data_IF_141600915847
#
_entry.id   IF_141600915847
#
_cell.length_a   1.000
_cell.length_b   1.000
_cell.length_c   1.000
_cell.angle_alpha   90.00
_cell.angle_beta   90.00
_cell.angle_gamma   90.00
#
_symmetry.space_group_name_H-M   'P 1'
#
loop_
_entity.id
_entity.type
_entity.pdbx_description
1 polymer ?
#
# COMPACT_ATOMS: atom_id res chain seq x y z
N UNK A 1 -11.43 11.49 0.49
CA UNK A 1 -9.78 11.63 0.63
C UNK A 1 -9.68 10.05 1.07
N UNK A 2 -8.68 9.31 -0.18
CA UNK A 2 -7.84 8.44 -0.01
C UNK A 2 -6.90 8.27 1.38
N UNK A 3 -7.28 6.68 2.10
CA UNK A 3 -6.20 7.07 3.25
C UNK A 3 -5.40 5.62 2.22
N UNK A 4 -4.37 6.03 1.72
CA UNK A 4 -3.52 5.13 1.01
C UNK A 4 -2.90 4.08 2.03
N UNK A 5 -2.43 4.29 3.11
CA UNK A 5 -2.13 2.94 4.12
C UNK A 5 -3.00 1.90 4.72
N UNK A 6 -4.14 2.33 4.57
CA UNK A 6 -5.76 1.74 4.89
C UNK A 6 -5.57 0.75 3.69
N UNK A 7 -5.73 1.55 2.58
CA UNK A 7 -6.10 0.13 1.58
C UNK A 7 -5.14 -0.36 0.91
N UNK A 8 -3.73 -0.23 1.01
CA UNK A 8 -2.26 -1.13 1.20
C UNK A 8 -2.75 -2.06 2.27
N UNK A 9 -3.34 -2.20 3.18
CA UNK A 9 -3.52 -3.26 4.29
C UNK A 9 -4.67 -4.27 4.06
N UNK A 10 -5.88 -3.46 3.56
CA UNK A 10 -6.62 -3.91 2.73
C UNK A 10 -6.67 -5.25 2.18
N UNK A 11 -6.17 -4.51 0.46
CA UNK A 11 -5.52 -5.20 -0.33
C UNK A 11 -4.72 -6.53 0.05
N UNK A 12 -3.75 -5.76 0.95
CA UNK A 12 -2.69 -7.03 1.90
C UNK A 12 -3.26 -8.33 2.38
N UNK A 13 -4.30 -7.87 3.24
CA UNK A 13 -5.91 -8.80 4.33
C UNK A 13 -6.77 -9.72 3.33
N UNK A 14 -6.79 -8.96 1.69
CA UNK A 14 -7.26 -9.60 0.45
C UNK A 14 -6.91 -10.59 0.13
N UNK A 15 -5.39 -10.60 -0.25
CA UNK A 15 -4.83 -11.51 -0.48
C UNK A 15 -4.16 -12.93 0.48
N UNK A 16 -4.26 -12.62 1.77
CA UNK A 16 -4.17 -13.77 2.66
C UNK A 16 -2.66 -13.45 3.01
N UNK A 17 -2.01 -11.77 3.31
CA UNK A 17 -0.57 -11.84 3.06
C UNK A 17 -0.12 -11.30 4.30
N UNK A 18 0.89 -11.19 4.62
CA UNK A 18 1.24 -11.18 6.38
C UNK A 18 2.18 -9.37 6.31
N UNK A 19 2.00 -8.76 6.97
CA UNK A 19 2.44 -7.62 6.76
C UNK A 19 4.51 -7.89 6.80
N UNK A 20 5.16 -8.58 7.63
CA UNK A 20 6.17 -9.72 7.22
C UNK A 20 6.23 -9.76 5.55
N UNK A 21 5.61 -10.74 5.11
CA UNK A 21 5.53 -10.85 3.79
C UNK A 21 5.69 -9.47 2.68
N UNK A 22 4.89 -8.40 2.82
CA UNK A 22 5.47 -6.92 2.12
C UNK A 22 6.80 -6.82 2.83
N UNK A 23 6.91 -6.75 3.69
CA UNK A 23 8.30 -6.23 4.07
C UNK A 23 9.43 -6.38 3.36
N UNK A 24 9.78 -7.97 4.01
CA UNK A 24 10.61 -8.59 2.46
C UNK A 24 10.49 -8.59 1.37
N UNK A 25 9.10 -8.26 0.29
CA UNK A 25 8.69 -8.12 -1.14
C UNK A 25 9.83 -6.34 -1.19
N UNK A 26 9.00 -5.75 -0.26
CA UNK A 26 9.81 -4.46 -0.75
C UNK A 26 11.00 -4.10 0.02
N UNK A 27 11.72 -4.89 0.34
CA UNK A 27 13.25 -4.82 0.80
C UNK A 27 13.14 -3.75 2.37
N UNK A 28 12.39 -3.81 3.02
CA UNK A 28 12.38 -2.89 4.20
C UNK A 28 11.88 -4.10 5.47
N UNK A 29 12.85 -3.19 6.36
CA UNK A 29 12.05 -3.77 8.24
C UNK A 29 10.80 -3.36 8.15
N UNK A 30 10.46 -4.63 9.01
CA UNK A 30 8.65 -4.97 9.47
C UNK A 30 8.00 -3.73 9.83
N UNK A 31 9.09 -2.88 11.05
CA UNK A 31 8.47 -2.04 11.68
C UNK A 31 8.12 -0.60 10.60
N UNK A 32 8.24 -0.94 9.36
CA UNK A 32 8.21 0.36 8.35
C UNK A 32 6.97 0.25 7.97
N UNK A 33 6.16 -1.30 7.34
CA UNK A 33 5.06 -1.42 6.91
C UNK A 33 4.30 -0.96 7.79
N UNK A 34 4.16 -1.55 9.29
CA UNK A 34 3.17 -0.96 10.25
C UNK A 34 3.09 0.14 9.70
N UNK A 35 4.35 0.84 9.64
CA UNK A 35 4.36 2.68 9.81
C UNK A 35 3.64 2.77 8.43
N UNK A 36 3.46 2.50 7.33
CA UNK A 36 3.14 2.48 6.02
C UNK A 36 1.48 2.74 6.30
N UNK A 37 0.90 1.83 6.62
CA UNK A 37 -0.90 1.69 7.30
C UNK A 37 -1.24 2.87 7.64
N UNK A 38 -0.62 3.27 8.26
CA UNK A 38 -0.85 4.51 9.41
C UNK A 38 -1.05 5.82 8.74
N UNK A 39 0.26 5.91 7.29
CA UNK A 39 0.34 6.74 6.76
C UNK A 39 -1.07 7.69 5.57
N UNK A 40 -1.63 8.17 5.93
CA UNK A 40 -2.46 8.97 4.87
C UNK A 40 -2.03 9.02 3.21
N UNK A 41 -1.21 9.31 3.32
CA UNK A 41 -0.02 9.41 1.80
C UNK A 41 1.56 8.60 2.08
N UNK A 42 1.63 8.44 1.38
CA UNK A 42 3.22 7.90 0.85
C UNK A 42 4.01 8.51 -0.17
N UNK A 43 4.79 8.04 -0.74
CA UNK A 43 5.81 8.68 -2.01
C UNK A 43 5.67 7.80 -3.15
N UNK A 44 5.29 8.39 -4.07
CA UNK A 44 5.20 7.53 -5.65
C UNK A 44 6.18 6.52 -5.63
N UNK A 45 7.33 6.74 -5.25
CA UNK A 45 8.40 5.18 -5.62
C UNK A 45 7.61 4.06 -4.74
N UNK A 46 7.42 4.61 -3.48
CA UNK A 46 7.16 3.62 -2.51
C UNK A 46 5.58 2.73 -2.21
N UNK A 47 5.33 3.73 -3.13
CA UNK A 47 3.74 3.25 -3.57
C UNK A 47 3.88 2.26 -4.77
N UNK A 48 4.36 2.79 -5.94
CA UNK A 48 4.97 1.91 -6.81
C UNK A 48 5.56 0.46 -6.59
N UNK A 49 6.12 0.50 -5.98
CA UNK A 49 6.79 -0.72 -4.87
C UNK A 49 6.06 -1.62 -4.64
N UNK A 50 5.06 -1.20 -4.29
CA UNK A 50 3.67 -1.68 -3.01
C UNK A 50 3.15 -2.19 -4.11
N UNK A 51 2.64 -1.38 -4.91
CA UNK A 51 1.71 -1.42 -6.23
C UNK A 51 2.29 -3.11 -6.92
N UNK A 52 3.59 -2.80 -6.99
CA UNK A 52 4.40 -4.07 -7.79
C UNK A 52 4.45 -5.21 -7.15
N UNK A 53 4.71 -5.25 -5.84
CA UNK A 53 4.96 -6.21 -4.64
C UNK A 53 3.17 -7.52 -4.70
N UNK A 54 2.42 -6.28 -4.44
CA UNK A 54 0.54 -6.88 -4.16
C UNK A 54 0.14 -6.94 -5.52
N UNK A 55 0.83 -6.57 -6.82
CA UNK A 55 0.18 -6.85 -8.62
C UNK A 55 -0.88 -6.23 -8.26
N UNK A 56 -1.46 -4.76 -7.79
CA UNK A 56 -2.66 -4.29 -7.84
C UNK A 56 -2.29 -2.71 -8.01
N UNK A 57 -3.21 -2.15 -8.90
CA UNK A 57 -2.56 -0.76 -8.92
C UNK A 57 -3.35 0.64 -8.15
N UNK A 58 -2.71 0.91 -7.03
CA UNK A 58 -3.04 1.27 -5.84
C UNK A 58 -3.23 3.22 -6.90
N UNK A 59 -2.74 3.86 -7.68
CA UNK A 59 -2.89 5.10 -8.22
C UNK A 59 -4.30 5.27 -8.69
N UNK A 60 -4.91 3.87 -9.11
CA UNK A 60 -6.35 3.74 -9.80
C UNK A 60 -7.52 4.58 -8.46
N UNK A 61 -7.24 4.54 -7.28
CA UNK A 61 -7.48 5.20 -6.28
C UNK A 61 -7.98 6.84 -5.83
N UNK A 62 -6.29 7.44 -6.65
CA UNK A 62 -7.03 8.38 -6.44
C UNK A 62 -7.62 9.28 -8.08
N UNK A 63 -7.66 8.28 -9.19
CA UNK A 63 -8.37 8.76 -10.26
C UNK A 63 -10.33 8.74 -9.48
N UNK A 64 -10.70 8.11 -8.64
CA UNK A 64 -12.03 7.47 -8.15
C UNK A 64 -12.07 9.05 -7.85
N UNK A 65 -11.48 10.10 -7.28
CA UNK A 65 -11.96 11.05 -6.26
C UNK A 65 -12.03 12.43 -7.04
N UNK A 66 -12.18 12.21 -8.57
CA UNK A 66 -12.66 13.09 -9.52
C UNK A 66 -13.20 13.02 -10.15
N UNK A 67 -14.48 12.20 -9.82
CA UNK A 67 -15.79 11.98 -10.14
C UNK A 67 -17.01 12.33 -9.27
N UNK A 68 -16.24 14.12 -9.49
CA UNK A 68 -17.34 15.19 -8.93
C UNK A 68 -18.11 14.81 -7.56
#
# INVERSE_FOLDING_TARGET
MVHIGQEIKKELIRQERTPTWLAKKISCQSQNVHNIFKRKSIDTEQLLRISNALQYDFFKLYQNEEDF
#
